data_IF_494764777459
#
_entry.id   IF_494764777459
#
_cell.length_a   1.000
_cell.length_b   1.000
_cell.length_c   1.000
_cell.angle_alpha   90.00
_cell.angle_beta   90.00
_cell.angle_gamma   90.00
#
_symmetry.space_group_name_H-M   'P 1'
#
loop_
_entity.id
_entity.type
_entity.pdbx_description
1 polymer ?
#
# COMPACT_ATOMS: atom_id res chain seq x y z
N UNK A 1 -6.34 17.32 -2.41
CA UNK A 1 -5.77 17.52 -1.45
C UNK A 1 -4.88 18.37 -2.23
N UNK A 2 -4.72 19.95 -2.22
CA UNK A 2 -4.00 20.92 -2.73
C UNK A 2 -3.01 21.68 -1.86
N UNK A 3 -3.04 21.84 -0.39
CA UNK A 3 -2.54 22.46 1.08
C UNK A 3 -2.11 21.13 1.66
N UNK A 4 -0.62 21.07 2.20
CA UNK A 4 0.04 20.42 3.34
C UNK A 4 0.36 20.49 4.31
N UNK A 5 0.78 21.87 4.22
CA UNK A 5 1.35 22.47 5.47
C UNK A 5 0.49 22.14 6.54
N UNK A 6 1.17 21.93 8.02
CA UNK A 6 -0.30 21.78 9.14
C UNK A 6 -0.73 20.69 9.27
N UNK A 7 -1.01 20.11 7.86
CA UNK A 7 -1.83 18.78 7.86
C UNK A 7 -1.15 17.41 8.55
N UNK A 8 -1.77 16.59 8.58
CA UNK A 8 -1.55 15.08 9.19
C UNK A 8 -1.64 14.21 8.14
N UNK A 9 -0.76 13.16 8.04
CA UNK A 9 -0.95 11.80 7.56
C UNK A 9 -0.46 10.62 8.16
N UNK A 10 -0.91 9.64 8.62
CA UNK A 10 -0.82 8.09 8.85
C UNK A 10 -0.57 7.53 7.91
N UNK A 11 0.75 6.38 7.98
CA UNK A 11 1.47 5.81 6.72
C UNK A 11 1.89 4.47 7.58
N UNK A 12 1.23 3.49 7.05
CA UNK A 12 1.38 1.69 7.45
C UNK A 12 2.28 1.22 6.59
N UNK A 13 3.61 0.48 6.45
CA UNK A 13 4.85 0.42 6.50
C UNK A 13 5.73 1.42 6.23
N UNK A 14 5.83 2.77 7.08
CA UNK A 14 6.07 3.69 7.12
C UNK A 14 8.23 3.68 7.39
N UNK A 15 8.33 2.87 7.68
CA UNK A 15 9.95 3.01 8.71
C UNK A 15 10.64 2.37 7.56
N UNK A 16 10.14 1.66 6.18
CA UNK A 16 11.05 1.51 4.73
C UNK A 16 10.30 1.81 3.85
N UNK A 17 11.52 1.70 2.62
CA UNK A 17 10.66 1.46 1.09
C UNK A 17 9.46 2.75 0.52
N UNK A 18 8.58 2.33 0.51
CA UNK A 18 7.80 3.33 -0.09
C UNK A 18 7.07 3.82 0.68
N UNK A 19 6.43 3.58 2.02
CA UNK A 19 6.51 4.01 3.13
C UNK A 19 6.67 5.14 3.55
N UNK A 20 8.41 5.19 3.51
CA UNK A 20 9.61 5.68 4.63
C UNK A 20 9.69 7.33 2.88
N UNK A 21 9.64 6.93 1.98
CA UNK A 21 9.66 7.91 0.65
C UNK A 21 8.29 8.45 0.73
N UNK A 22 7.22 8.43 0.92
CA UNK A 22 5.98 8.87 1.58
C UNK A 22 6.09 9.91 2.43
N UNK A 23 6.55 8.74 3.96
CA UNK A 23 6.14 10.19 4.49
C UNK A 23 7.42 11.13 4.54
N UNK A 24 8.73 10.96 4.15
CA UNK A 24 9.61 12.10 3.85
C UNK A 24 9.24 12.95 2.81
N UNK A 25 8.25 12.59 1.73
CA UNK A 25 7.70 13.66 1.39
C UNK A 25 6.38 14.70 1.55
N UNK A 26 5.78 14.22 2.22
CA UNK A 26 5.03 14.63 3.36
C UNK A 26 5.29 15.79 4.26
N UNK A 27 6.76 15.10 5.02
CA UNK A 27 7.45 15.84 6.13
C UNK A 27 7.56 17.08 5.22
N UNK A 28 8.51 16.72 4.37
CA UNK A 28 8.84 17.79 3.76
C UNK A 28 7.62 19.21 2.63
N UNK A 29 6.84 18.66 2.85
CA UNK A 29 5.65 19.75 2.14
C UNK A 29 5.05 20.00 3.64
N UNK A 30 6.11 20.37 4.99
CA UNK A 30 5.04 20.66 5.98
C UNK A 30 3.84 19.70 6.96
N UNK A 31 3.57 18.58 6.53
CA UNK A 31 2.44 17.41 7.13
C UNK A 31 3.23 16.97 8.50
N UNK A 32 2.78 17.08 9.33
CA UNK A 32 2.78 16.24 10.68
C UNK A 32 2.72 15.09 10.25
N UNK A 33 3.53 13.61 10.67
CA UNK A 33 3.69 12.59 9.98
C UNK A 33 3.35 11.27 11.33
N UNK A 34 2.26 10.41 11.00
CA UNK A 34 2.40 9.11 12.17
C UNK A 34 2.98 7.89 11.06
N UNK A 35 4.35 7.46 11.04
CA UNK A 35 4.72 6.02 10.63
C UNK A 35 4.29 4.63 11.67
N UNK A 36 3.67 3.88 11.08
CA UNK A 36 3.20 2.60 11.83
C UNK A 36 4.02 1.97 10.68
N UNK A 37 5.30 0.86 11.63
CA UNK A 37 5.06 -0.39 10.85
C UNK A 37 5.35 -1.89 12.45
N UNK A 38 6.26 -2.85 11.28
CA UNK A 38 5.45 -4.15 12.43
C UNK A 38 7.23 -4.37 13.29
N UNK A 39 8.29 -2.98 12.91
CA UNK A 39 10.01 -3.12 13.05
C UNK A 39 9.96 -2.38 13.76
N UNK A 40 9.88 -2.22 14.92
CA UNK A 40 10.34 -1.11 15.86
C UNK A 40 11.47 -0.45 15.94
N UNK A 41 12.60 -1.12 15.81
CA UNK A 41 13.93 -1.22 15.05
C UNK A 41 14.49 -0.12 14.39
N UNK A 42 13.19 -0.13 13.59
CA UNK A 42 13.29 0.89 12.40
C UNK A 42 12.37 1.99 11.95
N UNK A 43 11.52 2.39 12.77
CA UNK A 43 11.09 3.30 13.66
C UNK A 43 11.50 4.24 14.10
N UNK A 44 12.54 4.45 14.91
CA UNK A 44 13.57 5.56 15.73
C UNK A 44 14.65 6.27 14.60
N UNK A 45 14.82 4.64 13.91
CA UNK A 45 15.64 5.88 13.06
C UNK A 45 14.86 6.44 11.47
N UNK A 46 13.91 5.45 11.48
CA UNK A 46 12.96 6.41 10.68
C UNK A 46 12.32 7.64 11.20
N UNK A 47 11.92 8.11 12.43
CA UNK A 47 11.43 9.23 13.08
C UNK A 47 12.96 10.13 12.95
N UNK A 48 13.95 10.23 13.46
CA UNK A 48 14.88 11.19 13.14
C UNK A 48 15.13 12.00 12.18
N UNK A 49 14.88 10.77 11.27
CA UNK A 49 15.16 11.13 9.28
C UNK A 49 13.89 11.99 8.88
N UNK A 50 12.21 12.19 9.61
CA UNK A 50 11.10 13.01 9.54
C UNK A 50 10.96 13.96 10.09
N UNK A 51 11.80 14.07 11.50
CA UNK A 51 11.90 15.31 12.49
C UNK A 51 13.16 16.19 12.22
N UNK A 52 14.42 15.49 11.40
CA UNK A 52 15.49 16.23 10.77
C UNK A 52 14.44 17.32 9.79
N UNK A 53 12.99 17.08 9.10
CA UNK A 53 12.38 18.13 8.44
C UNK A 53 11.78 18.96 8.85
N UNK A 54 11.92 19.05 10.50
CA UNK A 54 11.24 19.86 11.04
C UNK A 54 9.47 20.08 11.38
N UNK A 55 9.18 18.95 11.19
CA UNK A 55 8.09 18.45 11.26
C UNK A 55 7.67 17.78 12.72
N UNK A 56 6.62 17.35 13.30
CA UNK A 56 6.14 16.40 14.47
C UNK A 56 6.33 14.85 13.35
N UNK A 57 7.17 13.62 14.45
CA UNK A 57 6.60 12.70 13.82
C UNK A 57 6.28 11.61 15.11
N UNK A 58 5.12 10.87 14.89
CA UNK A 58 4.80 10.25 15.61
C UNK A 58 5.31 8.37 15.28
N UNK A 59 5.29 7.83 15.92
CA UNK A 59 5.87 5.93 15.50
C UNK A 59 4.85 4.84 16.58
N UNK A 60 4.50 4.28 15.79
CA UNK A 60 3.68 3.32 16.04
C UNK A 60 4.06 1.82 15.94
N UNK A 61 4.86 1.01 17.04
CA UNK A 61 4.61 -0.22 16.34
C UNK A 61 3.33 -1.57 16.39
N UNK A 62 3.32 -1.66 15.12
CA UNK A 62 2.09 -2.04 14.75
C UNK A 62 1.98 -3.42 13.71
N UNK A 63 1.43 -4.32 14.35
CA UNK A 63 0.63 -5.59 13.06
C UNK A 63 -0.61 -4.82 12.43
N UNK A 64 -0.64 -4.64 11.11
CA UNK A 64 -1.66 -3.78 10.51
C UNK A 64 -2.99 -5.38 10.79
N UNK A 65 -2.29 -6.42 10.75
CA UNK A 65 -3.29 -7.51 10.35
C UNK A 65 -4.09 -8.14 12.28
N UNK A 66 -3.88 -7.16 13.12
CA UNK A 66 -4.92 -6.63 14.29
C UNK A 66 -5.47 -5.54 14.40
N UNK A 67 -6.61 -6.02 14.30
CA UNK A 67 -7.52 -4.70 14.05
C UNK A 67 -7.64 -4.19 15.55
N UNK A 68 -7.84 -4.29 16.67
CA UNK A 68 -7.57 -4.06 17.72
C UNK A 68 -6.47 -2.87 18.04
N UNK A 69 -5.08 -3.34 17.63
CA UNK A 69 -4.16 -2.72 17.44
C UNK A 69 -4.34 -1.51 16.62
N UNK A 70 -4.71 -1.63 15.39
CA UNK A 70 -5.01 -0.51 14.33
C UNK A 70 -6.00 0.58 15.22
N UNK A 71 -7.39 0.10 15.43
CA UNK A 71 -7.81 1.21 16.62
C UNK A 71 -7.22 1.64 17.10
N UNK A 72 -5.90 1.80 18.43
CA UNK A 72 -5.76 1.94 18.87
C UNK A 72 -4.63 2.82 18.11
N UNK A 73 -3.82 2.38 17.43
CA UNK A 73 -2.83 3.22 16.59
C UNK A 73 -3.67 4.84 16.30
N UNK A 74 -5.36 4.70 15.66
CA UNK A 74 -5.73 5.95 14.97
C UNK A 74 -6.02 6.62 16.14
N UNK A 75 -6.39 6.09 17.34
CA UNK A 75 -6.90 6.91 18.61
C UNK A 75 -5.19 7.48 18.92
N UNK A 76 -3.94 7.11 18.88
CA UNK A 76 -3.04 7.80 19.52
C UNK A 76 -2.84 8.57 18.66
N UNK A 77 -2.92 8.41 17.17
CA UNK A 77 -2.27 9.65 15.84
C UNK A 77 -3.47 11.09 16.33
N UNK A 78 -4.90 10.71 16.02
CA UNK A 78 -5.40 12.06 16.77
C UNK A 78 -5.70 12.34 18.18
N UNK A 79 -5.18 11.97 18.92
CA UNK A 79 -4.40 12.62 20.36
C UNK A 79 -3.46 13.16 20.29
N UNK A 80 -2.59 12.90 19.08
CA UNK A 80 -0.98 13.49 19.07
C UNK A 80 -1.31 14.33 18.18
N UNK A 81 -1.80 14.47 17.23
CA UNK A 81 -1.60 15.80 16.23
C UNK A 81 -3.56 16.42 15.79
N UNK A 82 -4.57 15.99 16.39
CA UNK A 82 -5.67 16.33 16.86
C UNK A 82 -6.91 15.93 15.39
N UNK A 83 -6.31 16.16 14.27
CA UNK A 83 -7.18 16.18 13.45
C UNK A 83 -6.08 15.02 12.21
N UNK A 84 -6.86 14.13 11.19
CA UNK A 84 -6.26 13.09 10.12
C UNK A 84 -6.54 13.77 8.77
N UNK A 85 -5.55 13.94 7.72
CA UNK A 85 -5.78 14.55 6.76
C UNK A 85 -5.73 13.39 5.65
N UNK A 86 -4.40 12.55 5.79
CA UNK A 86 -4.18 11.64 4.70
C UNK A 86 -3.70 10.40 5.32
N UNK A 87 -4.25 9.02 4.77
CA UNK A 87 -4.28 7.75 5.18
C UNK A 87 -3.52 7.19 4.28
N UNK A 88 -2.48 6.26 4.48
CA UNK A 88 -1.39 5.97 3.37
C UNK A 88 -1.56 4.22 3.94
N UNK A 89 -2.81 3.04 3.37
CA UNK A 89 -2.41 1.66 3.45
C UNK A 89 -1.53 1.31 2.22
N UNK A 90 0.10 1.46 3.30
CA UNK A 90 0.90 1.14 2.45
C UNK A 90 1.51 -0.27 2.99
N UNK A 91 1.28 -0.68 4.14
CA UNK A 91 1.98 -1.88 4.90
C UNK A 91 1.60 -3.30 3.90
N UNK A 92 2.43 -3.65 3.31
CA UNK A 92 2.26 -5.26 2.44
C UNK A 92 3.57 -6.20 2.60
N UNK A 93 3.14 -7.34 2.11
CA UNK A 93 4.42 -8.42 2.06
C UNK A 93 4.46 -9.05 0.60
N UNK A 94 5.40 -9.61 -0.29
CA UNK A 94 5.15 -9.98 -1.11
C UNK A 94 5.27 -11.40 -0.86
N UNK A 95 4.49 -12.30 -0.13
CA UNK A 95 4.83 -13.75 0.31
C UNK A 95 5.18 -14.57 -0.09
N UNK A 96 5.24 -15.92 -0.10
CA UNK A 96 6.07 -16.79 -0.57
C UNK A 96 5.86 -17.17 -1.77
N UNK A 97 6.75 -17.25 -2.63
CA UNK A 97 7.08 -17.55 -4.29
C UNK A 97 6.62 -18.99 -4.00
N UNK A 98 5.84 -19.37 -4.02
CA UNK A 98 5.13 -20.49 -4.18
C UNK A 98 4.12 -20.44 -5.32
N UNK A 99 3.83 -21.57 -6.29
CA UNK A 99 2.63 -21.75 -7.30
C UNK A 99 1.44 -21.95 -6.48
N UNK A 100 0.31 -21.88 -6.96
CA UNK A 100 -1.28 -21.48 -6.03
C UNK A 100 -1.20 -23.27 -5.63
N UNK A 101 -1.29 -24.31 -6.76
CA UNK A 101 -1.33 -25.48 -6.49
C UNK A 101 -0.35 -26.37 -5.33
N UNK A 102 0.58 -25.22 -4.98
CA UNK A 102 1.30 -25.78 -4.00
C UNK A 102 1.25 -25.23 -2.87
N UNK A 103 0.09 -23.96 -2.49
CA UNK A 103 0.37 -23.55 -1.91
C UNK A 103 -0.37 -23.51 -0.05
N UNK A 104 0.21 -23.18 0.91
CA UNK A 104 -0.53 -23.66 2.31
C UNK A 104 -1.13 -22.44 2.83
N UNK A 105 -2.69 -22.85 3.95
CA UNK A 105 -3.18 -22.05 4.27
C UNK A 105 -2.45 -20.92 4.84
N UNK A 106 -1.36 -21.10 5.84
CA UNK A 106 -0.97 -19.98 6.14
C UNK A 106 -0.34 -19.45 4.95
N UNK A 107 0.33 -19.24 4.08
CA UNK A 107 0.63 -18.49 2.99
C UNK A 107 -0.60 -17.79 2.62
N UNK A 108 -1.74 -17.96 2.46
CA UNK A 108 -2.81 -17.10 2.06
C UNK A 108 -3.30 -16.25 3.21
N UNK A 109 -3.58 -17.52 4.54
CA UNK A 109 -3.69 -15.94 5.62
C UNK A 109 -2.68 -15.15 6.19
N UNK A 110 -1.29 -15.14 6.03
CA UNK A 110 -0.39 -14.35 6.00
C UNK A 110 -0.70 -13.27 4.32
N UNK A 111 -0.95 -13.36 4.08
CA UNK A 111 -0.99 -12.21 2.84
C UNK A 111 -1.98 -11.61 2.36
N UNK A 112 -3.07 -12.25 2.95
CA UNK A 112 -4.35 -11.78 2.86
C UNK A 112 -4.88 -10.86 3.97
N UNK A 113 -4.22 -11.88 5.04
CA UNK A 113 -4.11 -10.46 6.72
C UNK A 113 -3.59 -9.41 6.14
N UNK A 114 -2.53 -9.14 5.93
CA UNK A 114 -1.61 -8.33 6.01
C UNK A 114 -2.20 -7.21 4.59
N UNK A 115 -1.79 -8.03 3.27
CA UNK A 115 -2.05 -6.92 2.46
C UNK A 115 -3.61 -6.64 2.48
N UNK A 116 -4.78 -7.13 2.54
CA UNK A 116 -5.80 -6.95 2.06
C UNK A 116 -6.23 -6.47 3.38
N UNK A 117 -6.43 -7.09 4.22
CA UNK A 117 -7.18 -7.06 5.52
C UNK A 117 -6.93 -6.23 6.47
N UNK A 118 -5.63 -5.81 6.32
CA UNK A 118 -4.94 -4.69 7.13
C UNK A 118 -4.95 -3.55 6.33
N UNK A 119 -5.03 -2.92 5.08
CA UNK A 119 -6.05 -1.78 4.48
C UNK A 119 -7.53 -2.15 5.08
N UNK A 120 -8.31 -2.88 4.93
CA UNK A 120 -9.57 -3.01 5.28
C UNK A 120 -9.29 -2.44 6.98
N UNK A 121 -8.98 -2.73 7.39
CA UNK A 121 -8.77 -2.50 9.73
C UNK A 121 -8.33 -0.90 9.36
N UNK A 122 -7.29 -0.26 8.74
CA UNK A 122 -7.53 0.83 8.40
C UNK A 122 -8.44 1.38 8.17
N UNK A 123 -8.84 1.12 6.67
CA UNK A 123 -10.25 1.90 6.27
C UNK A 123 -11.29 2.00 7.48
N UNK A 124 -11.59 1.40 8.39
CA UNK A 124 -12.80 1.26 9.46
C UNK A 124 -12.13 1.67 10.61
N UNK A 125 -10.82 1.80 10.71
CA UNK A 125 -10.31 3.02 12.04
C UNK A 125 -10.51 4.43 11.66
N UNK A 126 -9.44 4.42 10.28
CA UNK A 126 -9.61 6.15 9.59
C UNK A 126 -10.58 6.63 9.36
N UNK A 127 -11.42 6.21 8.12
CA UNK A 127 -12.40 6.76 7.50
C UNK A 127 -13.42 8.15 8.81
N UNK A 128 -14.03 7.55 9.64
CA UNK A 128 -14.64 8.19 10.88
C UNK A 128 -13.75 9.15 11.14
N UNK A 129 -12.36 9.33 11.14
CA UNK A 129 -11.51 10.40 11.56
C UNK A 129 -11.33 11.53 10.61
N UNK A 130 -11.23 11.28 9.30
CA UNK A 130 -11.28 11.69 8.41
C UNK A 130 -12.62 12.56 8.11
N UNK A 131 -14.11 11.93 8.23
CA UNK A 131 -15.34 12.24 7.97
C UNK A 131 -15.35 13.77 8.89
N UNK A 132 -15.19 13.25 10.63
CA UNK A 132 -15.42 13.79 11.40
C UNK A 132 -15.09 15.28 11.38
N UNK A 133 -13.93 16.01 10.98
CA UNK A 133 -13.50 17.56 10.97
C UNK A 133 -13.75 18.41 9.83
N UNK A 134 -14.85 17.48 8.70
CA UNK A 134 -15.45 18.38 7.55
C UNK A 134 -14.40 18.70 6.45
N UNK A 135 -12.92 19.26 6.90
CA UNK A 135 -11.80 19.74 6.08
C UNK A 135 -11.54 18.72 4.58
N UNK A 136 -12.23 17.65 4.72
CA UNK A 136 -12.11 16.72 3.40
C UNK A 136 -10.80 15.74 3.94
N UNK A 137 -10.01 15.33 2.80
CA UNK A 137 -9.22 14.83 3.57
C UNK A 137 -8.53 13.36 1.74
N UNK A 138 -7.54 12.55 2.10
CA UNK A 138 -7.29 11.88 1.27
C UNK A 138 -6.93 10.33 1.95
N UNK A 139 -7.19 9.55 0.81
CA UNK A 139 -6.85 7.91 1.14
C UNK A 139 -5.98 7.53 -0.15
N UNK A 140 -5.08 7.23 0.08
CA UNK A 140 -3.89 5.97 -0.92
C UNK A 140 -4.27 4.70 -0.07
N UNK A 141 -4.09 3.85 -0.93
CA UNK A 141 -4.18 2.17 -1.28
C UNK A 141 -3.15 1.51 -2.16
N UNK A 142 -2.32 1.16 -1.83
CA UNK A 142 -1.06 0.91 -2.47
C UNK A 142 -1.61 -0.52 -2.85
N UNK A 143 -1.43 -0.77 -4.21
CA UNK A 143 -1.77 -2.01 -4.78
C UNK A 143 -0.37 -2.56 -5.25
N UNK A 144 -0.19 -2.78 -6.75
CA UNK A 144 1.19 -2.50 -7.41
C UNK A 144 0.17 -3.21 -8.72
N UNK A 145 1.35 -3.32 -9.75
CA UNK A 145 0.96 -3.41 -11.40
C UNK A 145 0.48 -4.93 -11.46
N UNK A 146 0.64 -5.79 -10.15
CA UNK A 146 0.32 -7.10 -10.20
C UNK A 146 -0.97 -7.28 -9.64
N UNK A 147 -2.07 -6.10 -9.73
CA UNK A 147 -3.20 -5.58 -9.15
C UNK A 147 -3.78 -5.63 -10.33
N UNK A 148 -2.97 -5.29 -11.60
CA UNK A 148 -3.61 -4.87 -12.89
C UNK A 148 -3.58 -5.80 -14.07
N UNK A 149 -2.58 -6.67 -13.66
CA UNK A 149 -1.99 -7.81 -14.35
C UNK A 149 -1.08 -9.13 -14.06
N UNK A 150 -1.61 -10.00 -14.07
CA UNK A 150 -0.70 -11.40 -13.55
C UNK A 150 0.79 -11.50 -14.59
N UNK A 151 1.98 -11.61 -13.55
CA UNK A 151 3.15 -11.75 -14.16
C UNK A 151 2.66 -13.10 -15.07
N UNK A 152 3.91 -13.57 -15.97
CA UNK A 152 4.24 -14.89 -16.23
C UNK A 152 5.12 -15.88 -15.33
N UNK A 153 4.84 -16.66 -15.67
CA UNK A 153 5.69 -17.64 -14.35
C UNK A 153 4.58 -18.03 -13.30
N UNK A 154 4.93 -18.55 -12.25
CA UNK A 154 4.23 -18.89 -10.90
C UNK A 154 4.65 -18.63 -9.54
N UNK A 155 4.11 -18.92 -8.53
CA UNK A 155 4.02 -18.73 -7.46
C UNK A 155 3.93 -16.91 -7.02
N UNK A 156 3.76 -16.25 -7.95
CA UNK A 156 3.00 -14.84 -7.29
C UNK A 156 1.61 -14.93 -7.46
N UNK A 157 0.78 -16.11 -7.17
CA UNK A 157 -0.61 -15.82 -7.41
C UNK A 157 -1.51 -15.28 -6.07
N UNK A 158 -1.14 -15.67 -4.65
CA UNK A 158 -1.79 -15.32 -3.66
C UNK A 158 -1.13 -13.24 -3.60
N UNK A 159 -0.28 -13.02 -3.77
CA UNK A 159 0.29 -11.77 -4.09
C UNK A 159 -0.36 -10.97 -5.10
N UNK A 160 -0.57 -11.20 -6.31
CA UNK A 160 -1.40 -10.60 -7.26
C UNK A 160 -2.90 -10.92 -6.70
N UNK A 161 -3.55 -12.10 -6.04
CA UNK A 161 -5.04 -11.32 -5.46
C UNK A 161 -5.37 -10.81 -4.50
N UNK A 162 -4.23 -10.50 -3.69
CA UNK A 162 -4.37 -9.48 -2.91
C UNK A 162 -4.60 -8.10 -3.60
N UNK A 163 -3.52 -7.84 -4.35
CA UNK A 163 -3.42 -6.96 -5.14
C UNK A 163 -4.25 -6.35 -6.45
N UNK A 164 -5.43 -7.36 -6.89
CA UNK A 164 -6.25 -7.50 -7.74
C UNK A 164 -7.52 -6.59 -6.53
N UNK A 165 -7.98 -7.26 -5.58
CA UNK A 165 -8.48 -6.93 -4.47
C UNK A 165 -8.86 -5.53 -3.84
N UNK A 166 -7.37 -5.37 -3.89
CA UNK A 166 -6.95 -3.83 -3.71
C UNK A 166 -7.76 -2.29 -4.62
N UNK A 167 -7.06 -3.42 -6.01
CA UNK A 167 -8.00 -2.63 -7.08
C UNK A 167 -9.27 -2.20 -7.20
N UNK A 168 -10.03 -3.52 -6.93
CA UNK A 168 -11.45 -3.20 -6.88
C UNK A 168 -12.04 -2.28 -5.64
N UNK A 169 -11.39 -2.77 -4.35
CA UNK A 169 -11.68 -1.81 -3.12
C UNK A 169 -11.63 -0.56 -3.09
N UNK A 170 -10.35 -0.17 -4.01
CA UNK A 170 -10.08 1.57 -3.79
C UNK A 170 -11.24 2.47 -4.94
N UNK A 171 -11.26 1.49 -6.23
CA UNK A 171 -12.32 2.04 -7.23
C UNK A 171 -13.96 2.38 -6.60
N UNK A 172 -14.05 1.23 -5.38
CA UNK A 172 -15.54 1.44 -5.23
C UNK A 172 -15.69 2.24 -3.83
N UNK A 173 -14.32 2.42 -3.51
CA UNK A 173 -13.99 3.43 -2.28
C UNK A 173 -13.93 4.82 -2.69
N UNK A 174 -13.84 5.38 -3.76
CA UNK A 174 -13.37 6.32 -4.75
C UNK A 174 -15.01 7.06 -4.61
N UNK A 175 -15.78 6.08 -5.12
CA UNK A 175 -17.42 6.29 -5.40
C UNK A 175 -18.17 6.71 -4.42
N UNK A 176 -17.74 5.92 -2.83
CA UNK A 176 -18.57 6.10 -1.63
C UNK A 176 -17.89 7.44 -1.31
N UNK A 177 -16.79 7.62 -1.12
CA UNK A 177 -15.99 8.91 -0.62
C UNK A 177 -16.14 10.24 -1.21
N UNK A 178 -16.05 10.30 -2.72
CA UNK A 178 -16.35 11.29 -3.90
C UNK A 178 -17.45 12.25 -2.96
N UNK A 179 -18.49 11.94 -2.49
CA UNK A 179 -19.81 12.87 -1.89
C UNK A 179 -18.80 13.19 -0.73
N UNK A 180 -17.94 13.34 -0.03
CA UNK A 180 -17.95 13.27 1.01
C UNK A 180 -16.47 14.17 1.20
N UNK A 181 -16.15 14.91 0.11
CA UNK A 181 -15.34 15.34 -0.07
C UNK A 181 -13.63 14.87 0.43
N UNK A 182 -13.56 13.94 0.11
CA UNK A 182 -12.82 12.88 0.36
C UNK A 182 -12.21 12.49 -0.75
N UNK A 183 -10.70 12.76 -1.01
CA UNK A 183 -10.00 12.17 -2.22
C UNK A 183 -9.49 10.39 -2.13
N UNK A 184 -9.65 9.84 -3.34
CA UNK A 184 -9.22 8.25 -3.40
C UNK A 184 -7.95 8.43 -4.66
N UNK A 185 -6.92 7.26 -4.13
CA UNK A 185 -6.10 7.28 -5.07
C UNK A 185 -5.33 5.86 -4.48
N UNK A 186 -5.22 5.11 -5.85
CA UNK A 186 -4.51 3.70 -5.77
C UNK A 186 -2.80 3.83 -6.40
N UNK A 187 -2.25 3.80 -5.78
CA UNK A 187 -0.95 3.49 -5.69
C UNK A 187 -0.64 2.40 -6.72
N UNK A 188 -0.48 2.28 -7.62
CA UNK A 188 0.36 0.56 -8.39
C UNK A 188 1.75 0.73 -9.04
N UNK A 189 2.59 0.03 -7.85
CA UNK A 189 4.29 0.59 -8.43
C UNK A 189 4.02 -0.54 -8.94
N UNK A 190 5.35 -0.31 -10.25
CA UNK A 190 6.22 -1.24 -10.79
C UNK A 190 7.24 -1.58 -9.68
N UNK A 191 8.61 -1.92 -10.36
CA UNK A 191 9.67 -2.31 -9.66
C UNK A 191 9.98 -1.09 -8.78
N UNK A 192 10.19 -1.02 -7.56
CA UNK A 192 10.81 0.23 -6.52
C UNK A 192 11.48 -0.67 -5.56
N UNK A 193 13.09 -0.07 -5.14
CA UNK A 193 14.29 -0.23 -4.48
C UNK A 193 13.29 -0.40 -2.99
N UNK A 194 12.90 -1.87 -2.66
CA UNK A 194 12.17 -2.10 -0.85
C UNK A 194 12.71 -3.18 -0.69
N UNK A 195 12.70 -3.76 0.47
CA UNK A 195 13.14 -5.02 0.83
C UNK A 195 11.36 -6.33 1.33
N UNK A 196 10.91 -5.70 0.04
CA UNK A 196 9.18 -6.50 -0.25
C UNK A 196 9.44 -7.83 -0.75
N UNK A 197 11.30 -8.28 -1.33
CA UNK A 197 11.43 -9.79 -1.68
C UNK A 197 12.04 -10.10 -0.52
N UNK A 198 12.36 -9.72 0.74
CA UNK A 198 12.89 -10.72 1.91
C UNK A 198 11.71 -10.28 2.75
N UNK A 199 10.42 -9.71 2.32
CA UNK A 199 9.26 -9.96 3.84
C UNK A 199 9.08 -11.27 4.48
N UNK A 200 9.36 -12.70 3.59
CA UNK A 200 9.06 -14.06 4.31
C UNK A 200 9.97 -13.91 5.35
N UNK A 201 11.53 -13.31 5.69
CA UNK A 201 11.82 -13.36 6.96
C UNK A 201 11.43 -12.32 7.83
N UNK A 202 9.97 -11.87 7.87
CA UNK A 202 9.52 -11.09 9.11
C UNK A 202 8.05 -11.74 9.45
N UNK A 203 7.62 -12.83 8.54
CA UNK A 203 6.30 -13.53 8.78
C UNK A 203 6.27 -13.70 10.34
N UNK A 204 5.29 -13.49 10.87
CA UNK A 204 5.11 -13.84 12.21
C UNK A 204 4.64 -15.27 12.81
N UNK A 205 4.62 -15.55 13.99
CA UNK A 205 4.42 -16.96 14.75
C UNK A 205 3.12 -17.17 13.95
N UNK A 206 2.40 -16.55 14.40
CA UNK A 206 0.86 -16.88 14.15
C UNK A 206 0.58 -17.58 12.62
N UNK A 207 0.98 -17.01 11.89
CA UNK A 207 1.40 -17.13 10.38
C UNK A 207 2.81 -18.30 9.76
N UNK A 208 3.06 -19.31 10.70
CA UNK A 208 4.08 -19.99 10.35
C UNK A 208 5.64 -19.55 10.88
N UNK A 209 5.69 -18.33 11.16
CA UNK A 209 7.25 -17.81 11.08
C UNK A 209 8.00 -17.54 10.25
N UNK A 210 9.37 -16.95 10.62
CA UNK A 210 10.40 -16.37 9.45
C UNK A 210 10.79 -17.56 8.34
N UNK A 211 10.85 -17.19 7.21
CA UNK A 211 11.04 -18.55 6.07
C UNK A 211 12.65 -17.79 6.03
N UNK A 212 13.61 -18.66 5.61
CA UNK A 212 14.68 -18.40 5.32
C UNK A 212 15.18 -17.87 3.97
N UNK A 213 15.90 -17.48 3.80
CA UNK A 213 16.32 -16.61 1.80
C UNK A 213 17.30 -18.09 1.78
N UNK A 214 16.57 -18.08 0.22
CA UNK A 214 16.74 -19.22 -0.71
C UNK A 214 15.76 -20.18 -1.25
N UNK A 215 14.22 -20.35 -0.07
CA UNK A 215 13.05 -20.66 -0.45
C UNK A 215 12.44 -20.23 -0.95
N UNK A 216 12.37 -18.75 -1.43
CA UNK A 216 11.29 -17.84 -1.50
C UNK A 216 11.99 -17.10 -2.44
N UNK A 217 12.97 -16.53 -2.70
CA UNK A 217 13.43 -15.57 -3.67
C UNK A 217 13.54 -16.09 -4.81
N UNK A 218 12.78 -15.63 -5.47
CA UNK A 218 12.44 -15.05 -6.79
C UNK A 218 13.99 -13.73 -7.72
N UNK A 219 15.06 -15.05 -7.56
CA UNK A 219 16.19 -13.97 -7.73
C UNK A 219 16.01 -12.50 -8.81
N UNK A 220 15.47 -13.43 -9.79
CA UNK A 220 15.03 -11.42 -11.03
C UNK A 220 13.92 -10.86 -10.66
N UNK A 221 13.08 -11.41 -9.40
CA UNK A 221 12.23 -9.96 -8.61
C UNK A 221 13.40 -9.24 -8.16
N UNK A 222 13.83 -10.28 -6.88
CA UNK A 222 15.09 -9.53 -6.21
C UNK A 222 15.61 -8.85 -7.35
N UNK A 223 16.57 -8.93 -8.45
CA UNK A 223 17.60 -8.03 -9.10
C UNK A 223 16.50 -7.05 -10.06
N UNK A 224 15.27 -7.17 -9.96
CA UNK A 224 14.47 -5.85 -10.56
C UNK A 224 14.18 -5.20 -9.73
N UNK A 225 13.45 -5.52 -8.39
CA UNK A 225 13.52 -4.58 -7.17
C UNK A 225 14.71 -3.61 -7.09
N UNK A 226 15.95 -4.07 -7.05
CA UNK A 226 17.58 -2.95 -6.58
C UNK A 226 17.61 -2.17 -8.04
N UNK A 227 17.02 -2.46 -9.77
CA UNK A 227 17.16 -1.46 -9.88
C UNK A 227 16.39 -0.73 -10.40
N UNK A 228 15.43 -1.04 -9.27
CA UNK A 228 13.79 -0.18 -9.63
C UNK A 228 14.10 1.70 -9.25
N UNK A 229 12.93 2.08 -9.06
CA UNK A 229 12.66 3.65 -8.42
C UNK A 229 13.10 3.61 -7.18
N UNK A 230 13.83 4.75 -7.15
CA UNK A 230 14.15 5.14 -5.59
C UNK A 230 12.51 5.44 -4.68
N UNK A 231 12.48 5.02 -3.36
CA UNK A 231 11.77 4.93 -2.82
C UNK A 231 11.10 6.75 -2.57
N UNK A 232 12.27 7.51 -2.47
CA UNK A 232 11.68 8.75 -2.31
C UNK A 232 11.56 9.26 -3.50
N UNK A 233 11.52 8.93 -4.89
CA UNK A 233 10.83 9.89 -6.00
C UNK A 233 9.60 8.86 -5.87
N UNK A 234 9.37 7.68 -5.80
CA UNK A 234 7.89 7.10 -6.08
C UNK A 234 7.45 8.16 -4.62
N UNK A 235 7.86 8.49 -3.61
CA UNK A 235 7.01 9.35 -2.48
C UNK A 235 6.71 10.72 -2.95
N UNK A 236 7.62 11.46 -3.88
CA UNK A 236 7.44 12.43 -4.15
C UNK A 236 6.38 12.88 -5.79
N UNK A 237 5.72 11.27 -6.47
CA UNK A 237 5.23 10.94 -7.17
C UNK A 237 3.82 11.26 -6.76
N UNK A 238 3.63 10.42 -5.59
CA UNK A 238 2.34 10.10 -5.03
C UNK A 238 1.92 11.85 -4.10
N UNK A 239 2.88 12.81 -3.92
CA UNK A 239 2.56 13.45 -3.14
C UNK A 239 2.41 14.82 -4.45
N UNK A 240 2.66 14.63 -5.44
CA UNK A 240 2.20 15.13 -7.15
C UNK A 240 0.87 15.18 -7.80
N UNK A 241 0.44 13.44 -7.39
CA UNK A 241 -0.90 12.92 -7.67
C UNK A 241 -1.86 13.41 -7.02
N UNK A 242 -1.87 13.43 -5.31
CA UNK A 242 -2.33 13.58 -4.40
C UNK A 242 -3.32 15.50 -5.01
N UNK A 243 -2.10 16.44 -5.16
CA UNK A 243 -2.16 17.73 -5.58
C UNK A 243 -2.91 17.65 -6.76
N UNK A 244 -2.95 16.47 -7.70
CA UNK A 244 -3.50 16.88 -8.80
C UNK A 244 -4.93 15.83 -9.09
N UNK A 245 -5.50 15.27 -8.12
CA UNK A 245 -6.48 14.47 -7.90
C UNK A 245 -6.57 13.12 -9.07
N UNK A 246 -5.19 12.94 -8.89
CA UNK A 246 -4.74 11.55 -9.67
C UNK A 246 -5.48 10.25 -8.71
N UNK A 247 -6.52 9.25 -9.39
CA UNK A 247 -6.39 8.19 -9.10
C UNK A 247 -5.30 6.81 -9.46
N UNK A 248 -5.59 6.90 -10.64
CA UNK A 248 -4.45 5.64 -10.76
C UNK A 248 -2.84 6.26 -10.43
N UNK A 249 -1.69 6.18 -9.81
CA UNK A 249 -0.64 6.55 -9.72
C UNK A 249 -0.22 5.26 -10.28
N UNK A 250 0.90 5.40 -11.10
CA UNK A 250 1.55 4.46 -11.96
C UNK A 250 3.30 4.66 -11.79
N UNK A 251 4.37 4.30 -11.14
CA UNK A 251 5.70 4.15 -11.41
C UNK A 251 6.12 4.03 -12.72
N UNK A 252 5.61 3.71 -13.68
CA UNK A 252 6.79 2.70 -14.40
C UNK A 252 5.36 2.90 -15.34
N UNK A 253 5.71 3.06 -16.84
CA UNK A 253 4.78 3.03 -18.39
C UNK A 253 5.17 1.71 -19.19
N UNK A 254 6.44 1.13 -18.50
CA UNK A 254 6.48 -0.40 -19.23
C UNK A 254 5.60 -1.72 -19.15
N UNK A 255 4.78 -1.37 -18.49
CA UNK A 255 3.48 -2.59 -18.43
C UNK A 255 2.38 -2.30 -19.31
N UNK A 256 2.41 -1.08 -19.87
CA UNK A 256 1.64 -0.27 -20.92
C UNK A 256 0.55 -1.81 -21.62
N UNK A 257 1.70 -2.22 -22.24
CA UNK A 257 1.08 -3.19 -23.50
C UNK A 257 0.85 -4.68 -22.72
N UNK A 258 1.29 -5.06 -21.62
CA UNK A 258 0.63 -6.31 -20.68
C UNK A 258 -0.84 -5.92 -20.41
N UNK A 259 -0.40 -4.80 -20.01
CA UNK A 259 -2.63 -4.31 -19.18
C UNK A 259 -2.88 -4.29 -20.50
N UNK A 260 -2.78 -4.00 -21.73
CA UNK A 260 -4.05 -3.61 -22.73
C UNK A 260 -4.07 -5.12 -23.20
N UNK A 261 -2.90 -5.71 -23.58
CA UNK A 261 -3.31 -7.23 -23.70
C UNK A 261 -4.44 -8.20 -22.86
N UNK A 262 -4.66 -8.12 -21.25
CA UNK A 262 -5.23 -8.16 -20.66
C UNK A 262 -7.12 -7.81 -20.83
N UNK A 263 -6.47 -6.71 -20.81
CA UNK A 263 -8.09 -5.94 -21.67
C UNK A 263 -8.75 -6.14 -22.99
N UNK A 264 -7.61 -6.30 -23.66
CA UNK A 264 -8.08 -6.72 -25.30
C UNK A 264 -8.89 -8.60 -24.82
N UNK A 265 -8.11 -9.57 -24.25
CA UNK A 265 -9.16 -10.61 -23.44
C UNK A 265 -10.26 -10.45 -23.34
N UNK A 266 -10.63 -9.44 -22.44
CA UNK A 266 -11.64 -9.20 -21.54
C UNK A 266 -12.75 -8.70 -22.56
N UNK A 267 -12.29 -7.32 -23.69
CA UNK A 267 -13.34 -6.77 -24.97
C UNK A 267 -13.54 -8.16 -25.65
N UNK A 268 -12.88 -8.50 -26.05
CA UNK A 268 -12.91 -10.07 -26.88
C UNK A 268 -14.42 -10.75 -26.43
N UNK A 269 -13.82 -11.20 -25.34
CA UNK A 269 -15.07 -12.31 -24.22
C UNK A 269 -16.70 -11.35 -24.51
N UNK A 270 -16.44 -10.22 -24.07
CA UNK A 270 -17.53 -9.29 -23.78
C UNK A 270 -17.95 -9.74 -25.25
N UNK A 271 -17.59 -9.36 -26.80
CA UNK A 271 -17.93 -9.56 -27.88
C UNK A 271 -18.62 -10.75 -28.43
N UNK A 272 -17.59 -11.87 -28.26
CA UNK A 272 -19.00 -12.85 -28.11
C UNK A 272 -19.79 -13.30 -26.91
N UNK A 273 -20.00 -12.63 -26.15
CA UNK A 273 -20.83 -12.86 -24.92
C UNK A 273 -22.42 -12.01 -26.14
N UNK A 274 -22.21 -11.13 -26.48
CA UNK A 274 -22.87 -10.47 -27.15
C UNK A 274 -24.14 -10.86 -28.98
N UNK A 275 -22.80 -11.88 -29.05
CA UNK A 275 -23.65 -12.78 -30.13
C UNK A 275 -24.70 -13.88 -29.74
N UNK A 276 -24.36 -14.10 -28.59
CA UNK A 276 -24.96 -15.75 -28.01
C UNK A 276 -26.35 -14.69 -27.60
N UNK A 277 -27.50 -15.61 -28.86
CA UNK A 277 -28.77 -15.27 -28.55
C UNK A 277 -29.78 -16.65 -28.20
N UNK A 278 -30.43 -16.36 -26.30
CA UNK A 278 -31.02 -16.99 -26.08
C UNK A 278 -32.41 -17.70 -26.31
#
# INVERSE_FOLDING_TARGET
MKEFDGKSAFITGGASGIGLGMARAFASAGMKVAIADIKSELLSKAKADIEARGVECLTIELDVSDRTAVRQAATETVAAFGKLHLLCNNAGVGGINRPLDEAEDLDWDWVINVNLMGAVNCLLAFIPLLKAHGEGGHIINTSSVSGLRVYDGRGQGIYATTKFALVGMTEALEQDLKPLGIGVSLLCPGFVKTELPNAPRNRPAKFGGPVAPGHTSNSSLSAAAASGMEPDDCGKLVLNAIKNDEFYILTDGNERDLIQARFDRLTEAIERAAEVTF
#
